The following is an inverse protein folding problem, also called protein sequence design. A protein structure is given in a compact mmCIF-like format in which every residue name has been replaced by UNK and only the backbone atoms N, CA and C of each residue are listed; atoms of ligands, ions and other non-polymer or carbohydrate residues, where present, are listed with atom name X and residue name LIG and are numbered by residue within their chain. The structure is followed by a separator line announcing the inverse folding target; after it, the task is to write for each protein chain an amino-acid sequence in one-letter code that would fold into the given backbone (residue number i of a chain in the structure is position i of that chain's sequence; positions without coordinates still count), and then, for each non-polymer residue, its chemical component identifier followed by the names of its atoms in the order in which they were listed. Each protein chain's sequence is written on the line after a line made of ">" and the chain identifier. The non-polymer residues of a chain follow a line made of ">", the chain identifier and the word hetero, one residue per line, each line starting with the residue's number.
data_IF_870466378410
#
_entry.id   IF_870466378410
#
_cell.length_a   1.000
_cell.length_b   1.000
_cell.length_c   1.000
_cell.angle_alpha   90.00
_cell.angle_beta   90.00
_cell.angle_gamma   90.00
#
_symmetry.space_group_name_H-M   'P 1'
#
loop_
_entity.id
_entity.type
_entity.pdbx_description
1 polymer ?
#
# COMPACT_ATOMS: atom_id res chain seq x y z
N UNK A 1 -5.41 -28.89 18.42
CA UNK A 1 -3.93 -29.20 18.47
C UNK A 1 -3.26 -28.28 19.36
N UNK A 2 -2.70 -28.71 20.48
CA UNK A 2 -1.92 -27.57 21.38
C UNK A 2 -0.59 -27.49 20.20
N UNK A 3 0.03 -26.66 20.11
CA UNK A 3 1.31 -26.29 19.61
C UNK A 3 1.84 -25.37 20.66
N UNK A 4 3.23 -26.33 20.95
CA UNK A 4 4.05 -25.37 21.90
C UNK A 4 5.11 -24.10 21.36
N UNK A 5 5.50 -23.83 22.22
CA UNK A 5 6.33 -22.78 21.65
C UNK A 5 7.43 -23.41 20.30
N UNK A 6 7.96 -24.37 21.16
CA UNK A 6 9.54 -24.84 20.12
C UNK A 6 8.39 -25.38 18.79
N UNK A 7 7.51 -26.21 18.39
CA UNK A 7 6.45 -25.94 17.34
C UNK A 7 6.26 -25.07 16.22
N UNK A 8 6.19 -24.09 16.76
CA UNK A 8 5.55 -22.69 16.25
C UNK A 8 6.93 -22.20 15.00
N UNK A 9 6.18 -21.47 14.28
CA UNK A 9 7.21 -20.90 13.14
C UNK A 9 8.34 -19.83 13.83
N UNK A 10 9.72 -20.02 13.10
CA UNK A 10 10.95 -19.07 13.93
C UNK A 10 9.90 -17.46 14.07
N UNK A 11 9.30 -16.89 12.53
CA UNK A 11 8.16 -15.70 12.69
C UNK A 11 7.56 -15.45 14.08
N UNK A 12 6.70 -16.53 14.47
CA UNK A 12 6.08 -16.28 15.37
C UNK A 12 6.86 -16.49 16.95
N UNK A 13 7.43 -17.52 16.87
CA UNK A 13 8.20 -17.36 18.27
C UNK A 13 8.69 -15.88 17.97
N UNK A 14 9.59 -15.00 17.70
CA UNK A 14 10.05 -13.88 17.66
C UNK A 14 9.20 -13.15 17.72
N UNK A 15 7.81 -13.21 17.25
CA UNK A 15 6.83 -11.99 17.79
C UNK A 15 6.16 -12.67 19.46
N UNK A 16 6.01 -13.67 19.80
CA UNK A 16 5.56 -13.68 20.67
C UNK A 16 6.17 -13.76 22.19
N UNK A 17 7.57 -13.84 21.68
CA UNK A 17 9.00 -14.20 22.93
C UNK A 17 8.55 -15.41 23.58
N UNK A 18 9.61 -16.14 24.02
CA UNK A 18 9.92 -16.83 24.85
C UNK A 18 8.54 -17.43 26.66
N UNK A 19 7.80 -16.50 26.35
CA UNK A 19 6.59 -16.41 27.55
C UNK A 19 5.21 -16.76 26.94
N UNK A 20 5.05 -16.64 26.17
CA UNK A 20 3.74 -17.00 25.74
C UNK A 20 3.13 -18.33 25.04
N UNK A 21 2.33 -18.96 25.64
CA UNK A 21 1.80 -20.43 25.44
C UNK A 21 0.45 -20.12 24.77
N UNK A 22 0.68 -20.94 23.07
CA UNK A 22 -0.42 -20.68 21.88
C UNK A 22 -1.59 -21.53 22.11
N UNK A 23 -2.46 -21.55 22.09
CA UNK A 23 -3.71 -22.51 22.20
C UNK A 23 -4.45 -22.52 20.67
N UNK A 24 -3.96 -23.46 19.72
CA UNK A 24 -4.85 -23.45 18.53
C UNK A 24 -5.98 -24.58 18.65
N UNK A 25 -7.34 -24.15 18.36
CA UNK A 25 -8.25 -25.12 18.46
C UNK A 25 -8.65 -25.05 16.72
N UNK A 26 -8.22 -26.12 16.55
CA UNK A 26 -9.08 -26.45 14.91
C UNK A 26 -10.23 -27.53 15.50
N UNK A 27 -11.71 -27.02 14.79
CA UNK A 27 -12.37 -27.95 14.86
C UNK A 27 -13.25 -27.67 13.49
N UNK A 28 -13.63 -28.43 13.17
CA UNK A 28 -15.02 -28.13 12.06
C UNK A 28 -15.54 -27.44 12.28
N UNK A 29 -16.09 -26.66 11.32
CA UNK A 29 -17.33 -25.79 10.97
C UNK A 29 -18.07 -26.80 11.06
N UNK A 30 -19.57 -26.39 12.19
CA UNK A 30 -21.04 -27.24 11.99
C UNK A 30 -21.96 -26.27 11.01
N UNK A 31 -21.48 -25.13 11.02
CA UNK A 31 -22.72 -23.87 10.64
C UNK A 31 -22.22 -23.43 9.35
N UNK A 32 -23.80 -22.87 9.31
CA UNK A 32 -23.81 -22.50 7.48
C UNK A 32 -22.35 -22.52 6.48
N UNK A 33 -22.40 -23.40 5.49
CA UNK A 33 -21.64 -23.04 4.50
C UNK A 33 -20.41 -24.13 4.73
N UNK A 34 -20.06 -24.92 5.99
CA UNK A 34 -19.21 -26.17 6.38
C UNK A 34 -18.67 -27.16 5.49
N UNK A 35 -19.47 -26.96 3.89
CA UNK A 35 -18.47 -27.50 3.33
C UNK A 35 -19.08 -27.26 1.94
N UNK A 36 -18.04 -27.14 0.70
CA UNK A 36 -18.13 -27.12 -0.59
C UNK A 36 -17.61 -27.76 -1.56
N UNK A 37 -17.89 -28.28 -2.55
CA UNK A 37 -17.70 -29.22 -3.80
C UNK A 37 -17.18 -28.29 -4.65
N UNK A 38 -15.29 -28.41 -5.23
CA UNK A 38 -14.59 -28.13 -5.91
C UNK A 38 -14.98 -27.92 -7.09
N UNK A 39 -15.64 -28.59 -7.43
CA UNK A 39 -16.66 -29.58 -9.17
C UNK A 39 -17.96 -28.40 -9.00
N UNK A 40 -18.67 -27.85 -8.02
CA UNK A 40 -19.86 -27.59 -7.82
C UNK A 40 -19.75 -25.88 -8.15
N UNK A 41 -20.41 -25.27 -9.31
CA UNK A 41 -19.66 -23.99 -9.40
C UNK A 41 -21.32 -23.44 -9.35
N UNK A 42 -22.82 -24.70 -9.31
CA UNK A 42 -23.62 -23.66 -9.43
C UNK A 42 -24.34 -22.50 -7.99
N UNK A 43 -23.61 -22.97 -7.23
CA UNK A 43 -24.25 -22.26 -5.69
C UNK A 43 -23.59 -20.80 -5.91
N UNK A 44 -22.05 -20.89 -6.59
CA UNK A 44 -21.25 -19.25 -6.71
C UNK A 44 -21.98 -18.44 -8.07
N UNK A 45 -22.76 -19.23 -8.25
CA UNK A 45 -23.34 -17.58 -9.30
C UNK A 45 -24.94 -17.95 -9.38
N UNK A 46 -25.30 -17.34 -8.80
CA UNK A 46 -26.90 -16.65 -8.41
C UNK A 46 -27.01 -15.14 -8.81
N UNK A 47 -28.36 -14.74 -9.43
CA UNK A 47 -28.97 -13.28 -9.82
C UNK A 47 -28.71 -12.43 -8.59
N UNK A 48 -29.34 -12.56 -7.33
CA UNK A 48 -29.40 -12.30 -6.17
C UNK A 48 -27.64 -12.14 -6.07
N UNK A 49 -27.09 -11.57 -5.88
CA UNK A 49 -25.97 -11.14 -5.09
C UNK A 49 -26.12 -11.45 -3.79
N UNK A 50 -26.67 -11.40 -2.92
CA UNK A 50 -26.84 -11.24 -1.35
C UNK A 50 -27.21 -13.37 -0.94
N UNK A 51 -27.35 -14.07 -2.26
CA UNK A 51 -27.50 -15.64 -1.54
C UNK A 51 -26.49 -16.41 -2.54
N UNK A 52 -25.12 -15.30 -3.42
CA UNK A 52 -24.15 -16.46 -3.70
C UNK A 52 -22.87 -16.82 -2.94
N UNK A 53 -22.95 -18.08 -2.90
CA UNK A 53 -21.73 -19.18 -2.12
C UNK A 53 -20.48 -18.16 -2.24
N UNK A 54 -19.90 -17.95 -1.10
CA UNK A 54 -18.36 -16.77 -1.58
C UNK A 54 -17.27 -18.02 -0.90
N UNK A 55 -17.67 -19.14 -0.42
CA UNK A 55 -16.59 -20.12 0.41
C UNK A 55 -15.66 -20.48 -1.32
N UNK A 56 -16.32 -20.79 -1.97
CA UNK A 56 -15.37 -21.17 -3.25
C UNK A 56 -14.25 -20.30 -3.85
N UNK A 57 -14.95 -19.21 -3.97
CA UNK A 57 -14.04 -17.91 -4.58
C UNK A 57 -12.95 -17.44 -3.25
N UNK A 58 -13.68 -17.44 -1.90
CA UNK A 58 -12.72 -17.46 -0.70
C UNK A 58 -11.17 -18.33 -0.89
N UNK A 59 -12.12 -19.57 -0.71
CA UNK A 59 -10.96 -20.86 -1.13
C UNK A 59 -10.19 -20.61 -2.20
N UNK A 60 -10.38 -20.23 -3.65
CA UNK A 60 -9.47 -20.22 -4.33
C UNK A 60 -8.67 -19.18 -4.55
N UNK A 61 -8.95 -17.85 -3.89
CA UNK A 61 -8.59 -16.84 -3.23
C UNK A 61 -6.84 -17.08 -2.34
N UNK A 62 -7.21 -17.87 -1.26
CA UNK A 62 -6.37 -18.10 -0.35
C UNK A 62 -5.53 -19.47 -1.06
N UNK A 63 -5.64 -20.64 -1.59
CA UNK A 63 -4.92 -21.09 -2.53
C UNK A 63 -3.58 -20.57 -3.67
N UNK A 64 -4.16 -19.35 -4.12
CA UNK A 64 -3.57 -18.51 -4.81
C UNK A 64 -2.53 -17.94 -4.49
N UNK A 65 -2.64 -17.43 -3.05
CA UNK A 65 -1.72 -17.11 -2.22
C UNK A 65 -0.29 -18.20 -1.53
N UNK A 66 -1.09 -19.30 -1.66
CA UNK A 66 -0.12 -19.97 -0.53
C UNK A 66 1.25 -20.12 -0.73
N UNK A 67 1.50 -20.27 -1.89
CA UNK A 67 3.30 -20.37 -2.36
C UNK A 67 3.77 -19.27 -2.16
N UNK A 68 3.64 -17.94 -2.44
CA UNK A 68 4.28 -16.47 -1.81
C UNK A 68 4.10 -16.46 -0.65
N UNK A 69 3.07 -16.58 0.04
CA UNK A 69 2.95 -15.95 1.33
C UNK A 69 4.27 -17.20 2.21
N UNK A 70 3.97 -18.15 1.86
CA UNK A 70 4.90 -19.74 2.89
C UNK A 70 6.30 -19.68 2.92
N UNK A 71 6.66 -18.86 1.50
CA UNK A 71 8.19 -18.99 0.94
C UNK A 71 8.66 -17.05 1.93
N UNK A 72 7.95 -16.80 1.91
CA UNK A 72 7.95 -15.62 2.18
C UNK A 72 8.46 -14.32 1.58
N UNK A 73 8.17 -14.58 0.23
CA UNK A 73 8.74 -13.49 -1.08
C UNK A 73 7.54 -12.41 -1.37
N UNK A 74 6.23 -12.90 -0.84
CA UNK A 74 5.15 -11.77 -0.51
C UNK A 74 4.95 -11.55 0.89
N UNK A 75 4.62 -9.71 0.75
CA UNK A 75 3.26 -9.34 1.96
C UNK A 75 2.47 -9.73 1.17
N UNK A 76 0.80 -10.44 1.98
CA UNK A 76 -0.21 -10.42 1.81
C UNK A 76 -1.16 -9.27 2.27
N UNK A 77 -1.82 -8.60 2.04
CA UNK A 77 -3.07 -7.48 2.42
C UNK A 77 -4.48 -8.19 2.50
N UNK A 78 -5.10 -8.71 2.52
CA UNK A 78 -6.42 -9.47 2.37
C UNK A 78 -6.21 -10.60 1.72
N UNK A 79 -7.46 -11.42 0.99
CA UNK A 79 -7.43 -12.27 0.04
C UNK A 79 -6.87 -12.21 -1.38
N UNK A 80 -6.96 -11.12 -1.81
CA UNK A 80 -7.07 -10.84 -3.23
C UNK A 80 -5.10 -9.84 -3.76
N UNK A 81 -5.07 -9.19 -2.47
CA UNK A 81 -3.71 -8.21 -2.84
C UNK A 81 -2.15 -8.78 -2.24
N UNK A 82 -1.02 -9.30 -3.19
CA UNK A 82 -0.04 -9.60 -3.00
C UNK A 82 1.31 -8.37 -3.38
N UNK A 83 2.22 -8.55 -2.86
CA UNK A 83 3.45 -7.37 -3.24
C UNK A 83 4.45 -8.65 -2.92
N UNK A 84 5.51 -8.04 -3.71
CA UNK A 84 6.80 -8.52 -3.64
C UNK A 84 7.41 -7.98 -2.85
N UNK A 85 8.63 -9.09 -1.46
CA UNK A 85 9.41 -8.07 -0.87
C UNK A 85 10.64 -7.69 -1.34
N UNK A 86 10.91 -8.78 -2.67
CA UNK A 86 12.20 -8.71 -3.36
C UNK A 86 11.68 -7.52 -4.55
N UNK A 87 11.97 -6.35 -4.67
CA UNK A 87 12.24 -5.62 -5.87
C UNK A 87 13.83 -6.26 -5.96
N UNK A 88 13.77 -6.90 -7.13
CA UNK A 88 15.16 -6.97 -7.96
C UNK A 88 16.48 -6.32 -7.55
N UNK A 89 17.74 -6.28 -7.41
CA UNK A 89 18.70 -5.08 -7.41
C UNK A 89 19.21 -4.30 -8.65
N UNK A 90 18.17 -4.53 -10.00
CA UNK A 90 18.55 -4.02 -10.99
C UNK A 90 17.67 -2.78 -11.26
N UNK A 91 17.14 -1.93 -10.13
CA UNK A 91 16.41 -0.94 -10.61
C UNK A 91 16.17 0.49 -8.99
N UNK A 92 17.25 0.32 -8.33
CA UNK A 92 17.05 0.72 -6.84
C UNK A 92 16.70 2.60 -7.10
N UNK A 93 17.06 2.83 -8.10
CA UNK A 93 16.14 4.43 -8.27
C UNK A 93 14.78 4.02 -9.37
N UNK A 94 14.89 3.30 -9.79
CA UNK A 94 12.79 3.06 -10.17
C UNK A 94 12.23 2.90 -9.42
N UNK A 95 12.24 2.60 -8.55
CA UNK A 95 11.16 2.42 -7.06
C UNK A 95 11.22 3.07 -6.42
N UNK A 96 11.99 3.94 -6.20
CA UNK A 96 12.42 4.86 -4.85
C UNK A 96 11.16 6.41 -5.12
N UNK A 97 10.41 6.33 -4.17
CA UNK A 97 9.47 7.69 -4.44
C UNK A 97 10.10 8.65 -4.20
N UNK A 98 10.92 9.01 -2.92
CA UNK A 98 11.49 9.62 -2.06
C UNK A 98 10.38 9.98 -0.83
N UNK A 99 11.27 10.46 0.25
CA UNK A 99 10.21 10.75 1.18
C UNK A 99 10.52 9.50 2.40
N UNK A 100 11.49 8.55 2.48
CA UNK A 100 11.49 7.54 2.71
C UNK A 100 10.45 6.07 2.31
N UNK A 101 9.90 6.24 0.97
CA UNK A 101 8.60 5.16 0.55
C UNK A 101 9.60 4.90 -0.81
N UNK A 102 8.69 3.58 -1.21
CA UNK A 102 9.25 2.40 -2.00
C UNK A 102 8.33 1.88 -2.70
N UNK A 103 8.17 1.76 -3.90
CA UNK A 103 6.91 1.04 -5.05
C UNK A 103 7.26 -0.17 -4.72
N UNK A 104 6.42 -1.25 -4.28
CA UNK A 104 6.01 -2.40 -4.92
C UNK A 104 5.63 -2.71 -5.98
N UNK A 105 5.77 -3.86 -6.31
CA UNK A 105 5.26 -4.26 -7.32
C UNK A 105 4.52 -5.63 -7.02
N UNK A 106 3.52 -5.55 -7.31
CA UNK A 106 2.63 -7.16 -7.02
C UNK A 106 1.58 -7.19 -8.17
N UNK A 107 0.37 -7.59 -7.32
CA UNK A 107 -0.63 -8.24 -7.85
C UNK A 107 -2.05 -7.98 -6.96
N UNK A 108 -3.39 -7.85 -8.08
CA UNK A 108 -4.91 -7.44 -7.05
C UNK A 108 -5.14 -9.15 -8.18
N UNK A 109 -5.89 -9.72 -7.18
CA UNK A 109 -6.21 -10.74 -7.63
C UNK A 109 -7.36 -11.52 -7.20
N UNK A 110 -8.87 -12.12 -7.81
CA UNK A 110 -9.80 -12.80 -7.66
C UNK A 110 -10.44 -13.55 -8.55
N UNK A 111 -11.60 -14.18 -7.93
CA UNK A 111 -11.73 -15.17 -8.73
C UNK A 111 -13.31 -14.48 -8.95
N UNK A 112 -13.66 -15.24 -10.66
CA UNK A 112 -14.89 -14.88 -10.98
C UNK A 112 -15.42 -16.09 -11.41
N UNK A 113 -16.86 -16.56 -11.65
CA UNK A 113 -17.30 -17.76 -12.20
C UNK A 113 -18.27 -17.32 -13.62
N UNK A 114 -17.39 -17.69 -15.06
CA UNK A 114 -17.74 -16.88 -16.02
C UNK A 114 -18.45 -18.21 -17.01
N UNK A 115 -19.51 -17.79 -17.03
CA UNK A 115 -20.53 -18.51 -17.88
C UNK A 115 -20.18 -18.72 -19.85
N UNK A 116 -20.17 -19.90 -20.48
CA UNK A 116 -19.29 -20.03 -21.59
C UNK A 116 -20.44 -20.88 -22.31
N UNK A 117 -20.43 -21.05 -23.55
CA UNK A 117 -20.90 -22.29 -24.30
C UNK A 117 -20.75 -23.59 -24.07
N UNK A 118 -19.63 -24.19 -23.21
CA UNK A 118 -19.06 -24.74 -22.72
C UNK A 118 -19.34 -25.09 -21.35
N UNK A 119 -19.77 -24.29 -20.59
CA UNK A 119 -20.45 -24.05 -18.96
C UNK A 119 -19.51 -23.57 -18.42
N UNK A 120 -20.05 -23.33 -17.10
CA UNK A 120 -19.46 -22.37 -16.33
C UNK A 120 -17.92 -23.10 -15.77
N UNK A 121 -17.02 -21.97 -16.05
CA UNK A 121 -15.91 -21.91 -15.66
C UNK A 121 -15.62 -20.93 -14.10
N UNK A 122 -14.45 -21.43 -13.67
CA UNK A 122 -13.59 -20.50 -12.13
C UNK A 122 -12.78 -19.70 -13.07
N UNK A 123 -12.23 -18.55 -13.66
CA UNK A 123 -11.51 -17.75 -14.06
C UNK A 123 -10.97 -16.95 -13.16
N UNK A 124 -9.90 -16.93 -13.08
CA UNK A 124 -8.79 -16.01 -11.90
C UNK A 124 -8.62 -14.97 -12.99
N UNK A 125 -8.96 -13.71 -12.05
CA UNK A 125 -8.78 -12.76 -12.60
C UNK A 125 -7.66 -12.06 -11.96
N UNK A 126 -6.62 -11.34 -12.93
CA UNK A 126 -5.39 -10.87 -11.89
C UNK A 126 -5.03 -9.50 -12.70
N UNK A 127 -4.61 -8.62 -12.33
CA UNK A 127 -4.19 -7.32 -12.34
C UNK A 127 -3.22 -6.93 -11.76
N UNK A 128 -1.96 -6.35 -12.54
CA UNK A 128 -0.66 -5.37 -11.83
C UNK A 128 -1.10 -4.78 -11.24
N UNK A 129 -0.42 -4.49 -10.22
CA UNK A 129 -0.01 -3.37 -9.14
C UNK A 129 0.87 -3.21 -8.95
N UNK A 130 0.78 -1.45 -8.48
CA UNK A 130 2.02 -1.40 -8.02
C UNK A 130 1.60 -0.30 -6.28
N UNK A 131 2.21 -0.66 -5.16
CA UNK A 131 1.67 -0.43 -3.88
C UNK A 131 2.73 -0.04 -3.16
N UNK A 132 2.48 1.65 -2.96
CA UNK A 132 3.29 2.35 -2.29
C UNK A 132 3.77 1.68 -0.52
N UNK A 133 4.73 1.66 -0.31
CA UNK A 133 5.62 0.70 1.09
C UNK A 133 6.28 1.98 1.77
N UNK A 134 6.83 1.81 2.58
CA UNK A 134 7.97 2.86 3.37
C UNK A 134 9.02 1.83 3.75
N UNK A 135 10.17 2.64 2.98
CA UNK A 135 11.61 1.78 3.26
C UNK A 135 11.62 1.34 4.34
N UNK A 136 12.33 -0.28 4.75
CA UNK A 136 12.34 -0.63 5.84
C UNK A 136 14.10 0.22 5.87
N UNK A 137 14.35 0.59 6.61
CA UNK A 137 15.40 1.85 6.99
C UNK A 137 15.44 2.26 8.55
N UNK A 138 16.49 3.28 8.82
CA UNK A 138 16.36 3.63 10.29
C UNK A 138 15.88 4.67 10.04
N UNK A 139 15.10 5.20 10.49
CA UNK A 139 13.84 6.20 10.71
C UNK A 139 14.39 7.83 10.20
N UNK A 140 15.59 8.01 11.12
CA UNK A 140 16.04 9.21 10.84
C UNK A 140 16.54 9.67 9.41
N UNK A 141 17.08 8.61 8.55
CA UNK A 141 17.03 8.36 6.89
C UNK A 141 15.95 8.68 6.78
N UNK A 142 14.62 8.33 7.02
CA UNK A 142 13.21 8.64 6.09
C UNK A 142 13.16 9.74 6.31
N UNK A 143 13.17 10.20 8.10
CA UNK A 143 12.57 11.90 8.27
C UNK A 143 13.35 12.61 7.28
N UNK A 144 14.93 12.42 7.05
CA UNK A 144 15.72 13.40 6.15
C UNK A 144 15.18 13.36 5.07
N UNK A 145 14.63 12.10 4.67
CA UNK A 145 13.80 12.20 2.77
C UNK A 145 13.15 12.84 2.93
N UNK A 146 11.97 12.55 3.83
CA UNK A 146 10.77 13.64 3.98
C UNK A 146 10.88 15.09 3.91
N UNK A 147 11.80 15.35 4.86
CA UNK A 147 12.03 16.70 5.23
C UNK A 147 12.79 17.42 4.14
N UNK A 148 13.53 16.81 3.35
CA UNK A 148 14.12 17.62 1.73
C UNK A 148 14.58 18.44 1.98
N UNK A 149 14.89 19.58 2.93
CA UNK A 149 15.67 20.16 3.45
C UNK A 149 17.01 19.77 4.07
N UNK A 150 18.10 21.04 4.43
CA UNK A 150 19.26 20.69 5.50
C UNK A 150 18.35 20.37 6.49
N UNK A 151 18.80 19.22 7.22
CA UNK A 151 18.26 19.24 8.86
C UNK A 151 19.05 20.43 10.07
N UNK A 152 20.01 20.98 9.28
CA UNK A 152 20.48 21.99 10.38
C UNK A 152 20.03 23.53 10.53
N UNK A 153 18.81 23.25 9.67
CA UNK A 153 17.32 24.44 9.22
C UNK A 153 16.74 23.97 10.86
N UNK A 154 16.73 22.98 11.71
CA UNK A 154 15.90 22.73 12.61
C UNK A 154 16.14 23.35 14.16
N UNK A 155 17.58 24.25 14.08
CA UNK A 155 17.23 25.41 14.61
C UNK A 155 16.42 26.47 14.64
N UNK A 156 15.84 26.51 13.70
CA UNK A 156 14.81 27.60 13.43
C UNK A 156 13.76 26.80 14.05
N UNK A 157 12.96 27.89 14.81
CA UNK A 157 12.01 27.25 15.74
C UNK A 157 10.43 27.07 14.82
N UNK A 158 10.00 27.32 13.86
CA UNK A 158 9.01 27.83 12.99
C UNK A 158 9.47 26.62 12.08
N UNK A 159 9.93 26.14 11.18
CA UNK A 159 10.70 24.92 10.91
C UNK A 159 10.97 24.11 11.41
N UNK A 160 11.20 23.81 12.95
CA UNK A 160 11.01 22.58 14.02
C UNK A 160 9.41 22.04 14.11
N UNK A 161 8.64 23.41 13.86
CA UNK A 161 7.54 23.15 14.31
C UNK A 161 7.03 22.43 12.88
N UNK A 162 7.38 22.84 11.71
CA UNK A 162 6.49 22.30 10.51
C UNK A 162 7.41 21.03 10.41
N UNK A 163 8.55 20.63 10.43
CA UNK A 163 9.06 19.84 10.77
C UNK A 163 8.14 18.59 11.46
N UNK A 164 7.65 18.45 12.61
CA UNK A 164 7.22 17.81 13.85
C UNK A 164 6.00 17.37 13.37
N UNK A 165 5.57 18.75 12.59
CA UNK A 165 3.89 17.87 11.89
C UNK A 165 4.23 17.57 11.16
N UNK A 166 5.18 17.25 9.95
CA UNK A 166 5.39 16.58 9.19
C UNK A 166 5.72 15.02 9.41
N UNK A 167 6.73 15.00 10.66
CA UNK A 167 7.05 13.94 11.05
C UNK A 167 6.06 12.92 12.07
N UNK A 168 5.36 13.37 12.57
CA UNK A 168 4.14 13.32 13.65
C UNK A 168 2.79 12.14 12.59
N UNK A 169 3.04 12.92 11.10
CA UNK A 169 1.71 12.47 10.16
C UNK A 169 2.66 11.46 9.76
N UNK A 170 3.65 11.27 9.45
CA UNK A 170 4.94 10.38 8.61
C UNK A 170 5.15 9.08 9.82
N UNK A 171 5.30 9.13 11.00
CA UNK A 171 5.24 8.14 12.09
C UNK A 171 4.05 7.61 12.67
N UNK A 172 2.79 7.59 12.12
CA UNK A 172 1.53 7.87 12.62
C UNK A 172 1.20 6.30 12.13
N UNK A 173 0.96 5.18 12.72
CA UNK A 173 0.74 3.83 12.95
C UNK A 173 1.79 3.20 12.43
N UNK A 174 2.76 3.73 12.08
CA UNK A 174 3.96 3.16 11.56
C UNK A 174 4.08 2.30 12.65
N UNK A 175 5.09 0.93 12.03
CA UNK A 175 5.58 0.02 13.17
C UNK A 175 6.81 -0.11 13.07
N UNK A 176 7.70 -0.07 14.46
CA UNK A 176 9.29 0.15 14.18
C UNK A 176 9.62 -0.47 15.31
N UNK A 177 10.42 -0.91 15.25
CA UNK A 177 11.87 -1.33 16.56
C UNK A 177 13.53 -0.57 16.95
N UNK A 178 13.64 -0.63 17.87
CA UNK A 178 15.06 -0.61 17.91
C UNK A 178 16.35 -0.88 17.35
N UNK A 179 17.18 -0.56 17.20
CA UNK A 179 18.05 -0.88 16.23
C UNK A 179 18.71 -3.05 16.32
N UNK A 180 18.30 -2.14 18.32
CA UNK A 180 19.51 -3.53 18.66
C UNK A 180 18.23 -4.36 20.07
N UNK A 181 17.06 -4.57 19.11
CA UNK A 181 15.69 -5.25 19.66
C UNK A 181 14.87 -5.32 18.70
N UNK A 182 14.45 -6.95 18.65
CA UNK A 182 13.04 -7.44 17.75
C UNK A 182 11.71 -6.48 18.14
N UNK A 183 11.73 -6.43 18.92
CA UNK A 183 10.49 -5.93 19.66
C UNK A 183 9.50 -4.90 19.00
N UNK A 184 8.68 -4.81 18.20
CA UNK A 184 8.46 -4.00 17.30
C UNK A 184 7.10 -3.51 17.98
N UNK A 185 7.27 -1.90 17.86
CA UNK A 185 6.34 -1.45 18.50
C UNK A 185 5.30 0.27 17.41
N UNK A 186 4.03 0.87 18.40
CA UNK A 186 4.18 1.71 17.40
C UNK A 186 4.33 3.08 18.47
N UNK A 187 4.73 4.30 17.69
CA UNK A 187 4.50 5.18 18.34
C UNK A 187 3.26 5.94 18.41
N UNK A 188 3.02 6.71 19.93
CA UNK A 188 1.50 7.64 20.35
C UNK A 188 1.99 8.47 19.42
N UNK A 189 2.81 9.72 18.98
CA UNK A 189 3.08 10.70 18.41
C UNK A 189 4.66 10.78 18.69
N UNK A 190 5.10 12.35 17.66
CA UNK A 190 6.71 12.77 18.05
C UNK A 190 6.16 14.05 18.75
N UNK A 191 7.20 14.60 19.90
CA UNK A 191 7.51 15.34 20.88
C UNK A 191 7.61 16.72 19.83
N UNK A 192 7.15 17.55 20.61
CA UNK A 192 6.72 19.16 20.04
C UNK A 192 7.70 20.14 20.42
N UNK A 193 9.21 19.24 21.06
CA UNK A 193 10.29 19.69 21.93
C UNK A 193 11.95 19.10 21.25
N UNK A 194 12.54 19.43 20.94
CA UNK A 194 13.89 18.84 20.60
C UNK A 194 14.00 18.07 22.23
N UNK A 195 15.08 16.70 21.75
CA UNK A 195 15.20 15.86 22.70
C UNK A 195 16.42 16.54 23.84
N UNK A 196 17.31 17.59 23.74
CA UNK A 196 18.10 18.44 24.44
C UNK A 196 16.78 19.02 25.52
N UNK A 197 16.00 18.85 24.93
CA UNK A 197 15.02 19.85 26.28
C UNK A 197 13.73 19.05 27.29
N UNK A 198 14.15 17.68 26.56
CA UNK A 198 13.19 16.25 27.00
C UNK A 198 14.08 16.06 28.24
N UNK A 199 13.04 15.67 29.55
CA UNK A 199 12.96 15.11 30.61
C UNK A 199 12.25 14.08 30.78
N UNK A 200 12.90 12.97 31.19
CA UNK A 200 11.82 11.73 31.22
C UNK A 200 12.06 10.95 32.87
N UNK A 201 11.00 10.81 33.79
CA UNK A 201 11.07 9.64 34.93
C UNK A 201 11.17 8.16 34.59
N UNK A 202 11.95 7.29 35.14
CA UNK A 202 12.75 6.07 35.20
C UNK A 202 11.46 5.09 35.53
N UNK A 203 10.79 5.58 36.57
CA UNK A 203 9.65 4.88 37.45
C UNK A 203 8.77 6.21 37.98
N UNK A 204 7.76 5.38 38.10
CA UNK A 204 6.33 6.53 38.00
C UNK A 204 6.54 7.71 39.13
N UNK A 205 7.62 7.05 39.79
CA UNK A 205 7.81 7.61 41.51
C UNK A 205 9.54 8.51 41.57
N UNK A 206 10.24 8.21 40.22
CA UNK A 206 11.16 8.22 39.97
C UNK A 206 12.13 9.88 39.86
N UNK A 207 13.09 10.31 40.23
CA UNK A 207 13.73 11.44 40.01
C UNK A 207 13.48 11.29 38.75
N UNK A 208 13.41 12.83 37.98
CA UNK A 208 13.23 13.33 36.63
C UNK A 208 14.90 13.47 35.97
N UNK A 209 15.69 12.40 35.07
CA UNK A 209 16.46 12.75 34.09
C UNK A 209 16.63 13.65 32.91
N UNK A 210 17.61 13.78 32.54
CA UNK A 210 17.62 14.07 30.58
C UNK A 210 16.95 12.89 29.92
N UNK A 211 16.56 13.27 28.82
CA UNK A 211 16.42 12.03 27.94
C UNK A 211 18.12 11.55 27.49
N UNK A 212 18.47 12.79 26.44
CA UNK A 212 19.27 12.46 25.65
C UNK A 212 20.95 11.99 26.47
N UNK A 213 20.96 12.52 28.06
CA UNK A 213 21.89 12.19 29.08
C UNK A 213 21.75 10.76 29.52
N UNK A 214 20.49 10.03 29.68
CA UNK A 214 19.97 8.51 29.69
C UNK A 214 20.86 7.78 28.33
N UNK A 215 20.61 8.02 27.15
CA UNK A 215 20.69 7.57 26.34
C UNK A 215 22.13 7.70 25.59
N UNK A 216 22.84 8.61 26.23
CA UNK A 216 24.42 8.41 25.99
C UNK A 216 25.03 7.66 26.86
N UNK A 217 24.19 7.45 28.07
CA UNK A 217 25.11 6.66 29.05
C UNK A 217 24.81 5.09 28.69
N UNK A 218 23.49 4.39 27.75
CA UNK A 218 23.35 3.25 27.81
C UNK A 218 24.15 2.94 26.04
N UNK A 219 24.16 3.87 25.39
CA UNK A 219 24.83 4.18 24.34
C UNK A 219 25.58 4.84 23.97
N UNK A 220 27.33 4.73 24.68
CA UNK A 220 28.34 5.74 24.65
C UNK A 220 29.22 5.91 23.08
N UNK A 221 28.67 4.99 22.64
CA UNK A 221 29.36 5.29 21.26
C UNK A 221 28.51 6.02 19.92
N UNK A 222 27.39 5.73 20.31
CA UNK A 222 26.17 6.43 19.22
C UNK A 222 26.59 7.81 19.30
N UNK A 223 25.99 8.85 18.26
CA UNK A 223 26.11 9.77 18.06
C UNK A 223 24.19 9.64 18.00
N UNK A 224 23.74 11.17 18.83
CA UNK A 224 22.75 11.52 19.00
C UNK A 224 22.62 13.15 18.97
N UNK A 225 21.32 13.61 18.12
CA UNK A 225 21.52 14.58 17.65
C UNK A 225 20.63 15.56 18.83
N UNK A 226 21.14 16.44 19.10
CA UNK A 226 20.56 17.24 20.46
C UNK A 226 19.02 18.29 20.03
N UNK A 227 19.14 18.50 18.59
CA UNK A 227 18.03 19.12 17.91
C UNK A 227 16.47 18.34 17.30
N UNK A 228 16.86 17.32 17.35
CA UNK A 228 15.64 16.60 16.69
C UNK A 228 14.76 16.33 17.96
N UNK A 229 13.36 15.60 17.53
CA UNK A 229 12.56 15.27 18.35
C UNK A 229 12.29 13.57 18.58
N UNK A 230 11.77 13.20 19.77
CA UNK A 230 11.70 11.74 20.26
C UNK A 230 10.64 11.54 19.59
N UNK A 231 10.58 10.44 19.30
CA UNK A 231 9.69 9.30 19.71
C UNK A 231 9.29 8.91 20.87
N UNK A 232 7.89 9.29 20.92
CA UNK A 232 6.89 9.10 22.47
C UNK A 232 6.21 7.82 22.13
N UNK A 233 6.47 6.70 23.03
CA UNK A 233 5.55 5.59 23.17
C UNK A 233 4.93 5.79 25.02
N UNK A 234 3.71 5.54 24.90
CA UNK A 234 2.48 6.14 26.21
C UNK A 234 2.38 4.64 26.53
N UNK A 235 2.70 4.52 27.98
CA UNK A 235 1.90 3.37 28.81
C UNK A 235 1.37 4.15 29.78
N UNK A 236 -0.18 3.97 29.94
CA UNK A 236 -0.99 4.73 30.92
C UNK A 236 -0.12 5.99 30.88
N UNK A 237 0.01 6.74 31.94
CA UNK A 237 0.83 7.83 32.68
C UNK A 237 2.21 8.04 32.22
N UNK A 238 2.49 7.18 32.12
CA UNK A 238 4.19 6.69 31.75
C UNK A 238 4.56 6.94 30.24
N UNK A 239 5.25 8.01 29.86
CA UNK A 239 6.03 8.32 28.39
C UNK A 239 7.39 7.91 28.42
N UNK A 240 7.98 6.87 27.29
CA UNK A 240 9.19 6.72 27.20
C UNK A 240 9.36 7.27 25.62
N UNK A 241 10.70 7.86 25.76
CA UNK A 241 11.01 8.65 24.70
C UNK A 241 11.84 7.86 24.55
N UNK A 242 12.45 8.37 22.87
CA UNK A 242 13.40 6.98 22.38
C UNK A 242 13.80 8.46 21.13
N UNK A 243 15.15 8.74 20.72
CA UNK A 243 16.03 8.89 19.71
C UNK A 243 15.12 8.69 18.35
N UNK A 244 15.23 9.05 17.35
CA UNK A 244 15.09 8.80 16.01
C UNK A 244 16.05 8.18 15.57
N UNK A 245 17.09 8.16 15.95
CA UNK A 245 18.76 7.28 15.77
C UNK A 245 18.49 5.83 15.73
N UNK A 246 17.86 5.77 17.06
CA UNK A 246 17.85 4.58 17.28
C UNK A 246 16.68 3.12 16.70
N UNK A 247 15.75 3.93 15.84
CA UNK A 247 14.55 3.53 15.60
C UNK A 247 14.72 2.99 13.72
N UNK A 248 14.09 1.92 13.86
CA UNK A 248 14.17 1.24 12.62
C UNK A 248 12.79 1.20 11.97
N UNK A 249 12.23 1.31 11.24
CA UNK A 249 10.76 1.02 10.21
C UNK A 249 10.97 -0.34 9.77
N UNK A 250 9.89 -0.89 10.85
CA UNK A 250 10.19 -2.59 10.53
C UNK A 250 8.93 -2.69 8.83
N UNK A 251 9.61 -3.58 8.31
CA UNK A 251 9.33 -3.85 6.74
C UNK A 251 7.82 -4.55 6.45
N UNK A 252 7.40 -4.34 5.27
CA UNK A 252 5.96 -4.50 4.94
C UNK A 252 4.91 -3.78 5.02
N UNK A 253 5.12 -2.75 5.15
CA UNK A 253 3.86 -1.11 5.69
C UNK A 253 3.83 -0.78 4.79
N UNK A 254 2.37 -0.17 4.34
CA UNK A 254 1.67 0.17 3.38
C UNK A 254 1.50 1.11 3.72
N UNK A 255 2.19 2.74 3.01
CA UNK A 255 1.75 4.00 2.87
C UNK A 255 0.16 4.45 2.73
N UNK A 256 -0.52 4.76 3.95
CA UNK A 256 -2.16 5.20 3.49
C UNK A 256 -2.01 5.82 2.13
N UNK A 257 -3.05 6.02 1.94
CA UNK A 257 -3.33 7.58 0.90
C UNK A 257 -3.76 8.68 1.53
N UNK A 258 -3.94 9.18 2.73
CA UNK A 258 -3.88 9.99 3.83
C UNK A 258 -2.52 10.55 4.36
N UNK A 259 -1.47 9.91 3.70
CA UNK A 259 -0.59 10.07 4.13
C UNK A 259 0.57 10.89 3.00
N UNK A 260 -0.06 10.59 1.67
CA UNK A 260 0.18 10.84 0.52
C UNK A 260 0.09 12.00 0.04
N UNK A 261 0.97 12.99 -0.52
CA UNK A 261 1.41 14.67 -1.08
C UNK A 261 0.41 14.06 -2.96
N UNK A 262 -0.11 15.28 -3.04
CA UNK A 262 -0.28 15.52 -4.54
C UNK A 262 1.02 15.14 -5.25
N UNK A 263 2.28 15.78 -5.11
CA UNK A 263 3.19 15.42 -5.25
C UNK A 263 3.73 13.81 -5.40
N UNK A 264 3.84 13.45 -4.73
CA UNK A 264 3.55 11.84 -4.33
C UNK A 264 3.06 11.49 -5.45
N UNK A 265 1.90 11.65 -5.19
CA UNK A 265 0.95 10.61 -6.13
C UNK A 265 1.31 11.25 -7.67
N UNK A 266 1.44 12.28 -8.17
CA UNK A 266 2.37 12.42 -9.56
C UNK A 266 3.28 12.09 -9.98
N UNK A 267 4.12 11.41 -8.55
CA UNK A 267 4.85 10.64 -9.26
C UNK A 267 5.09 9.30 -9.13
N UNK A 268 4.31 9.02 -8.48
CA UNK A 268 3.37 7.24 -8.80
C UNK A 268 2.35 7.34 -9.51
N UNK A 269 1.61 8.06 -10.09
CA UNK A 269 1.14 8.14 -11.32
C UNK A 269 2.49 8.17 -12.78
N UNK A 270 3.05 8.75 -12.67
CA UNK A 270 4.05 9.05 -13.90
C UNK A 270 4.92 7.82 -13.57
N UNK A 271 5.13 6.77 -12.80
CA UNK A 271 6.05 5.57 -12.71
C UNK A 271 5.31 4.27 -12.61
N UNK A 272 3.49 4.47 -12.78
CA UNK A 272 2.96 2.98 -12.73
C UNK A 272 2.44 3.42 -14.05
N UNK A 273 1.98 4.52 -14.83
CA UNK A 273 1.67 4.37 -16.36
C UNK A 273 2.05 3.11 -16.96
N UNK A 274 1.45 2.60 -17.47
CA UNK A 274 2.05 1.50 -18.76
C UNK A 274 1.38 1.40 -19.71
N UNK A 275 1.74 0.94 -21.16
CA UNK A 275 1.02 0.82 -22.04
C UNK A 275 0.56 -0.62 -21.96
N UNK A 276 -0.73 -1.47 -22.28
CA UNK A 276 -1.78 -2.56 -22.68
C UNK A 276 -0.68 -4.10 -22.72
N UNK A 277 0.34 -3.85 -23.50
CA UNK A 277 1.53 -5.34 -23.83
C UNK A 277 2.21 -4.99 -23.25
N UNK A 278 3.12 -4.05 -22.18
CA UNK A 278 3.58 -4.18 -21.03
C UNK A 278 2.95 -4.55 -19.60
N UNK A 279 1.61 -4.07 -19.82
CA UNK A 279 0.63 -4.35 -18.33
C UNK A 279 0.52 -6.22 -18.76
N UNK A 280 0.53 -6.65 -19.83
CA UNK A 280 0.10 -8.18 -19.77
C UNK A 280 1.38 -8.53 -19.83
N UNK A 281 2.42 -8.21 -20.03
CA UNK A 281 3.81 -8.75 -19.82
C UNK A 281 4.44 -9.13 -18.33
N UNK A 282 3.58 -7.53 -17.73
CA UNK A 282 3.81 -7.57 -15.99
C UNK A 282 3.10 -8.51 -15.25
N UNK A 283 1.68 -8.96 -15.54
CA UNK A 283 0.91 -9.91 -15.45
C UNK A 283 1.27 -11.02 -15.20
N UNK A 284 1.60 -11.52 -16.43
CA UNK A 284 2.18 -12.72 -16.56
C UNK A 284 3.57 -12.87 -15.62
N UNK A 285 4.48 -11.95 -15.54
CA UNK A 285 5.56 -12.15 -14.99
C UNK A 285 5.05 -12.64 -13.19
N UNK A 286 4.17 -11.33 -12.63
CA UNK A 286 3.65 -11.29 -11.51
C UNK A 286 3.18 -13.23 -11.02
N UNK A 287 2.17 -13.56 -12.76
CA UNK A 287 1.75 -15.04 -11.93
C UNK A 287 2.62 -15.89 -12.28
N UNK A 288 3.82 -15.96 -12.35
CA UNK A 288 4.85 -16.94 -12.43
C UNK A 288 6.07 -16.48 -11.13
N UNK A 289 5.94 -14.73 -10.75
CA UNK A 289 6.49 -14.99 -9.06
C UNK A 289 5.78 -15.43 -8.07
N UNK A 290 4.29 -15.90 -8.76
CA UNK A 290 3.66 -16.57 -7.25
C UNK A 290 3.67 -17.65 -7.72
N UNK A 291 4.19 -18.37 -8.72
CA UNK A 291 4.02 -19.57 -8.59
C UNK A 291 2.53 -20.29 -9.05
N UNK A 292 1.69 -19.37 -9.80
CA UNK A 292 0.34 -19.64 -10.65
C UNK A 292 0.79 -20.14 -11.87
N UNK A 293 1.98 -20.11 -12.35
CA UNK A 293 1.80 -20.58 -13.87
C UNK A 293 3.57 -20.92 -14.30
N UNK A 294 4.10 -21.92 -13.28
CA UNK A 294 5.34 -22.12 -13.94
C UNK A 294 5.68 -23.14 -14.77
N UNK A 295 6.92 -23.19 -15.68
CA UNK A 295 6.90 -24.26 -16.28
C UNK A 295 7.91 -25.62 -15.71
N UNK A 296 8.58 -25.09 -14.96
CA UNK A 296 9.86 -26.02 -14.04
C UNK A 296 9.42 -26.94 -13.02
N UNK A 297 8.01 -25.97 -12.09
CA UNK A 297 7.98 -27.22 -11.19
C UNK A 297 6.42 -26.66 -10.67
N UNK A 298 5.01 -27.97 -10.65
CA UNK A 298 3.66 -27.19 -10.20
C UNK A 298 3.90 -26.94 -8.73
N UNK A 299 2.78 -25.50 -8.65
CA UNK A 299 2.96 -25.42 -7.35
C UNK A 299 1.94 -26.44 -6.46
N UNK A 300 2.65 -26.76 -5.22
CA UNK A 300 2.48 -28.06 -4.50
C UNK A 300 0.92 -27.55 -3.77
N UNK A 301 0.63 -26.62 -3.71
CA UNK A 301 -0.43 -26.23 -2.93
C UNK A 301 -2.00 -26.57 -3.64
N UNK A 302 -1.33 -26.08 -4.76
CA UNK A 302 -2.51 -25.97 -6.22
C UNK A 302 -3.26 -27.58 -6.71
N UNK A 303 -1.85 -28.31 -6.71
CA UNK A 303 -1.98 -29.85 -7.01
C UNK A 303 -2.54 -30.83 -6.10
N UNK A 304 -1.91 -30.27 -4.98
CA UNK A 304 -3.09 -31.17 -3.25
C UNK A 304 -4.18 -30.96 -3.75
N UNK A 305 -5.16 -29.67 -4.07
CA UNK A 305 -6.43 -29.81 -4.42
C UNK A 305 -7.15 -29.80 -6.04
N UNK A 306 -5.94 -30.57 -6.96
CA UNK A 306 -5.95 -30.57 -8.23
C UNK A 306 -6.69 -29.39 -9.07
N UNK A 307 -5.80 -28.15 -8.92
CA UNK A 307 -6.02 -27.26 -9.33
C UNK A 307 -5.06 -26.94 -10.54
N UNK A 308 -5.47 -25.73 -11.60
CA UNK A 308 -4.48 -25.34 -12.54
C UNK A 308 -4.79 -24.03 -12.58
N UNK A 309 -3.98 -23.02 -13.20
CA UNK A 309 -4.08 -22.20 -13.81
C UNK A 309 -3.58 -21.85 -15.39
N UNK A 310 -4.52 -21.32 -16.47
CA UNK A 310 -3.58 -21.27 -17.86
C UNK A 310 -3.11 -20.28 -17.27
N UNK A 311 -1.86 -20.15 -17.83
CA UNK A 311 -0.93 -19.33 -18.55
C UNK A 311 -1.38 -18.21 -20.33
N UNK A 312 -2.41 -18.96 -20.42
CA UNK A 312 -3.15 -18.02 -21.62
C UNK A 312 -4.30 -17.04 -21.62
N UNK A 313 -4.63 -16.19 -21.34
CA UNK A 313 -5.24 -15.18 -20.92
C UNK A 313 -7.11 -15.72 -21.94
N UNK A 314 -7.76 -15.57 -21.43
CA UNK A 314 -9.13 -15.70 -22.01
C UNK A 314 -9.66 -14.96 -22.73
N UNK A 315 -9.71 -15.41 -24.18
CA UNK A 315 -10.45 -14.55 -25.63
C UNK A 315 -11.50 -14.75 -24.85
N UNK A 316 -12.32 -13.49 -25.44
CA UNK A 316 -13.44 -12.59 -25.68
C UNK A 316 -13.90 -12.42 -26.72
N UNK A 317 -14.97 -11.90 -27.64
CA UNK A 317 -15.61 -11.44 -28.02
C UNK A 317 -15.57 -10.18 -27.92
N UNK A 318 -14.86 -8.89 -28.43
CA UNK A 318 -15.36 -7.62 -28.45
C UNK A 318 -16.16 -7.30 -29.49
N UNK A 319 -16.87 -5.89 -29.07
CA UNK A 319 -18.11 -5.33 -30.12
C UNK A 319 -17.83 -3.97 -30.21
N UNK A 320 -17.23 -3.32 -31.19
CA UNK A 320 -16.79 -1.94 -30.83
C UNK A 320 -17.85 -1.50 -31.63
N UNK A 321 -18.77 -0.54 -31.17
CA UNK A 321 -19.99 0.64 -31.48
C UNK A 321 -19.48 1.79 -32.24
N UNK A 322 -20.25 2.33 -33.37
CA UNK A 322 -19.79 3.23 -34.03
C UNK A 322 -19.62 4.51 -33.09
N UNK A 323 -18.60 5.49 -33.10
CA UNK A 323 -18.77 6.88 -32.43
C UNK A 323 -20.03 7.62 -33.00
N UNK A 324 -20.54 8.07 -31.54
CA UNK A 324 -21.73 9.01 -32.13
C UNK A 324 -20.99 10.50 -32.81
N UNK A 325 -22.33 11.26 -33.62
CA UNK A 325 -21.58 12.33 -33.71
C UNK A 325 -22.15 13.48 -32.49
N UNK A 326 -21.12 14.50 -32.76
CA UNK A 326 -21.50 15.70 -31.90
C UNK A 326 -21.87 16.84 -32.50
N UNK A 327 -22.97 16.96 -31.89
CA UNK A 327 -23.14 18.46 -32.52
C UNK A 327 -23.02 20.10 -31.71
N UNK A 328 -22.70 20.71 -32.17
CA UNK A 328 -22.38 22.28 -32.16
C UNK A 328 -23.53 23.00 -32.88
N UNK A 329 -23.35 24.27 -32.18
CA UNK A 329 -24.03 25.65 -32.53
C UNK A 329 -23.13 25.77 -33.66
N UNK A 330 -23.66 26.28 -35.27
CA UNK A 330 -22.84 27.03 -35.95
C UNK A 330 -23.60 28.26 -36.17
N UNK A 331 -23.00 28.92 -36.73
CA UNK A 331 -23.30 30.20 -37.53
C UNK A 331 -24.60 30.58 -37.57
N UNK A 332 -25.50 30.91 -37.73
CA UNK A 332 -27.13 31.82 -38.15
C UNK A 332 -27.70 30.31 -37.26
N UNK A 333 -27.50 29.59 -36.31
CA UNK A 333 -28.89 28.78 -35.50
C UNK A 333 -28.44 27.45 -36.70
N UNK A 334 -27.53 27.33 -37.03
CA UNK A 334 -27.41 25.89 -37.63
C UNK A 334 -26.61 25.02 -36.74
N UNK A 335 -26.71 23.56 -36.77
CA UNK A 335 -25.66 22.51 -36.08
C UNK A 335 -24.28 22.22 -36.93
N UNK A 336 -23.21 22.72 -36.43
CA UNK A 336 -22.03 22.20 -37.25
C UNK A 336 -21.95 20.36 -36.03
N UNK A 337 -21.64 19.27 -37.12
CA UNK A 337 -21.58 17.84 -37.08
C UNK A 337 -19.71 18.02 -36.73
N UNK A 338 -19.35 18.06 -35.74
CA UNK A 338 -17.94 17.61 -35.15
C UNK A 338 -17.85 15.71 -35.37
N UNK A 339 -17.14 15.73 -36.23
CA UNK A 339 -16.28 14.20 -35.97
C UNK A 339 -15.86 14.00 -35.11
N UNK A 340 -16.11 12.73 -34.24
CA UNK A 340 -14.98 11.91 -33.44
C UNK A 340 -14.41 11.23 -33.97
N UNK A 341 -13.10 11.58 -33.40
CA UNK A 341 -11.86 10.40 -33.86
C UNK A 341 -12.28 9.41 -33.19
N UNK A 342 -12.80 8.55 -34.24
CA UNK A 342 -13.33 6.89 -33.79
C UNK A 342 -12.12 5.70 -33.34
N UNK A 343 -10.87 6.58 -32.76
CA UNK A 343 -9.64 5.32 -32.68
C UNK A 343 -9.44 5.78 -31.21
N UNK A 344 -9.80 7.10 -31.16
CA UNK A 344 -9.60 7.79 -29.63
C UNK A 344 -10.55 8.19 -29.38
N UNK A 345 -11.48 8.09 -29.30
CA UNK A 345 -13.14 9.07 -28.87
C UNK A 345 -12.84 9.93 -28.68
N UNK A 346 -12.12 10.97 -28.74
CA UNK A 346 -11.82 12.64 -28.66
C UNK A 346 -12.51 13.25 -30.05
N UNK A 347 -12.87 14.31 -29.51
CA UNK A 347 -13.01 15.49 -30.02
C UNK A 347 -12.90 16.90 -29.32
N UNK A 348 -13.08 17.82 -30.52
CA UNK A 348 -12.32 19.11 -29.68
C UNK A 348 -13.36 20.31 -31.03
N UNK A 349 -13.67 21.26 -29.70
CA UNK A 349 -14.77 22.09 -30.05
C UNK A 349 -14.06 23.32 -30.80
N UNK A 350 -13.05 23.28 -31.91
CA UNK A 350 -12.25 24.01 -33.06
C UNK A 350 -13.41 25.00 -33.73
N UNK A 351 -13.64 26.35 -32.57
CA UNK A 351 -14.48 27.15 -33.30
C UNK A 351 -15.88 27.25 -33.68
N UNK A 352 -16.41 25.86 -33.08
CA UNK A 352 -17.47 25.84 -32.58
C UNK A 352 -18.08 26.21 -31.32
N UNK A 353 -19.57 26.80 -31.57
CA UNK A 353 -20.28 27.41 -30.29
C UNK A 353 -21.15 26.38 -29.35
N UNK A 354 -21.01 26.30 -28.34
CA UNK A 354 -22.07 25.54 -27.55
C UNK A 354 -23.21 25.62 -27.86
N UNK A 355 -24.29 24.62 -27.91
CA UNK A 355 -25.68 24.93 -28.38
C UNK A 355 -26.44 25.41 -27.93
N UNK A 356 -25.82 26.13 -26.23
CA UNK A 356 -26.94 27.00 -25.64
C UNK A 356 -26.22 27.44 -24.51
N UNK A 357 -25.31 28.53 -25.26
CA UNK A 357 -23.92 29.46 -24.40
C UNK A 357 -24.89 30.14 -23.01
N UNK A 358 -24.46 30.22 -22.06
CA UNK A 358 -24.62 30.77 -20.97
C UNK A 358 -24.21 32.46 -20.92
N UNK A 359 -25.35 33.19 -20.46
CA UNK A 359 -24.60 34.18 -20.95
C UNK A 359 -24.84 34.87 -19.55
N UNK A 360 -23.27 35.55 -19.35
CA UNK A 360 -22.77 35.82 -18.23
C UNK A 360 -23.03 37.41 -18.08
N UNK A 361 -23.60 38.48 -17.49
CA UNK A 361 -23.47 39.52 -17.41
C UNK A 361 -22.78 40.41 -17.09
N UNK A 362 -22.37 39.63 -16.02
CA UNK A 362 -21.43 40.13 -14.49
C UNK A 362 -20.08 38.80 -14.09
N UNK A 363 -19.50 38.99 -14.29
CA UNK A 363 -18.73 38.58 -13.59
C UNK A 363 -16.98 38.84 -12.36
N UNK A 364 -17.03 38.67 -11.29
CA UNK A 364 -15.48 38.91 -10.22
C UNK A 364 -14.73 37.90 -10.36
N UNK A 365 -13.90 38.61 -10.55
CA UNK A 365 -12.76 37.63 -10.12
C UNK A 365 -12.11 38.22 -8.73
N UNK A 366 -11.33 37.41 -7.75
CA UNK A 366 -11.29 37.77 -6.96
C UNK A 366 -9.75 36.88 -6.72
N UNK A 367 -8.70 37.40 -6.24
CA UNK A 367 -7.49 36.61 -7.03
C UNK A 367 -6.47 37.41 -5.48
N UNK A 368 -6.00 36.85 -4.81
CA UNK A 368 -5.11 36.97 -3.57
C UNK A 368 -3.80 35.97 -4.14
N UNK A 369 -2.64 36.80 -4.03
CA UNK A 369 -1.49 36.48 -4.19
C UNK A 369 -0.52 35.70 -2.95
N UNK A 370 -1.19 35.30 -1.70
CA UNK A 370 -1.05 34.59 -0.63
C UNK A 370 -0.78 33.48 -0.73
N UNK A 371 -1.31 32.53 -1.68
CA UNK A 371 -1.17 31.17 -2.08
C UNK A 371 0.50 31.11 -3.42
N UNK A 372 0.70 31.87 -3.52
CA UNK A 372 1.52 31.25 -4.61
C UNK A 372 3.15 31.07 -3.79
N UNK A 373 3.20 31.72 -3.10
CA UNK A 373 4.72 31.28 -2.36
C UNK A 373 4.44 30.36 -1.60
N UNK A 374 3.40 29.38 -1.58
CA UNK A 374 3.65 28.01 -0.98
C UNK A 374 3.13 26.65 -1.55
N UNK A 375 3.30 27.30 -3.19
CA UNK A 375 3.70 26.05 -4.27
C UNK A 375 4.63 25.62 -5.03
N UNK A 376 5.84 27.01 -4.68
CA UNK A 376 6.68 27.26 -6.00
C UNK A 376 8.06 27.19 -5.12
N UNK A 377 8.02 26.68 -3.71
CA UNK A 377 9.18 25.88 -3.35
C UNK A 377 9.11 24.47 -2.53
#
# INVERSE_FOLDING_TARGET
>A
MILRYNELSSEIQAYLGETMEVHITISECREHAHTFRLRDFASSVNRDLTQQDHSLRQFFEILTNQSGLQEGTHFGFGTGRVFRRDSAPQDNNSNDIRGGKKLLAGVEKGVRFIDRSDGLIPALVVDSKRGVFYKDQQLLRSLEEMFGRDMQELSNPDIFSQFVKRASNFVRDLRMYKFDSTKVFVPNYVSKRPIRDLRCRLERNGPTCSVLEKFFRIYPKQRFRSDLPAVVVKRGKLETYFPVELLVIAEGQRVPLAVQSARDTANIIKKCVVKPMKRFAEIRENMEALDLCGPSRRNPYMEAFGVRVSQTPLKVLGNRRAAPDIGFAGSHGKTVISKVDRNKANWTCNNNQFVLPARLSRFFAFYSDVHDDEIAK
#
